data_IF_260759805043
#
_entry.id   IF_260759805043
#
_cell.length_a   1.000
_cell.length_b   1.000
_cell.length_c   1.000
_cell.angle_alpha   90.00
_cell.angle_beta   90.00
_cell.angle_gamma   90.00
#
_symmetry.space_group_name_H-M   'P 1'
#
loop_
_entity.id
_entity.type
_entity.pdbx_description
1 polymer ?
#
# COMPACT_ATOMS: atom_id res chain seq x y z
N UNK A 1 6.65 -5.79 18.47
CA UNK A 1 6.87 -5.70 17.19
C UNK A 1 6.02 -5.55 15.94
N UNK A 2 6.42 -4.27 15.29
CA UNK A 2 6.21 -3.43 14.49
C UNK A 2 5.04 -4.82 13.18
N UNK A 3 3.87 -4.95 13.18
CA UNK A 3 3.02 -5.37 11.76
C UNK A 3 3.54 -4.65 10.40
N UNK A 4 3.24 -5.36 9.04
CA UNK A 4 2.95 -5.12 8.45
C UNK A 4 1.33 -4.20 8.13
N UNK A 5 0.62 -4.71 8.94
CA UNK A 5 -0.68 -3.99 9.15
C UNK A 5 -0.24 -2.80 9.85
N UNK A 6 0.22 -2.26 10.95
CA UNK A 6 0.87 -1.34 11.76
C UNK A 6 1.46 -0.34 10.43
N UNK A 7 2.07 -0.90 10.17
CA UNK A 7 3.41 0.04 8.61
C UNK A 7 2.32 0.55 8.13
N UNK A 8 1.24 -0.36 7.32
CA UNK A 8 0.69 0.36 6.12
C UNK A 8 -0.49 1.21 7.00
N UNK A 9 -1.18 1.18 7.91
CA UNK A 9 -2.24 1.99 8.69
C UNK A 9 -1.28 3.05 9.19
N UNK A 10 -0.19 3.14 9.65
CA UNK A 10 0.73 3.93 9.51
C UNK A 10 0.91 5.29 8.52
N UNK A 11 1.03 4.45 7.31
CA UNK A 11 1.55 5.18 6.18
C UNK A 11 -0.19 5.85 5.42
N UNK A 12 -1.18 4.89 5.24
CA UNK A 12 -2.08 5.67 4.45
C UNK A 12 -3.12 5.75 5.82
N UNK A 13 -2.91 6.13 6.73
CA UNK A 13 -4.09 6.39 8.14
C UNK A 13 -5.35 5.47 7.81
N UNK A 14 -6.16 5.48 8.38
CA UNK A 14 -7.60 4.79 8.48
C UNK A 14 -8.63 5.86 8.14
N UNK A 15 -10.05 5.96 7.48
CA UNK A 15 -11.00 6.77 7.31
C UNK A 15 -11.84 5.83 6.72
N UNK A 16 -13.19 5.89 7.71
CA UNK A 16 -14.51 5.32 7.96
C UNK A 16 -15.21 5.75 7.52
N UNK A 17 -14.89 7.02 6.63
CA UNK A 17 -15.61 7.78 5.96
C UNK A 17 -15.13 7.91 4.07
N UNK A 18 -15.75 7.47 2.86
CA UNK A 18 -15.09 7.27 2.15
C UNK A 18 -14.54 8.50 1.61
N UNK A 19 -13.61 8.85 0.59
CA UNK A 19 -12.40 10.08 0.11
C UNK A 19 -12.21 9.71 -1.14
N UNK A 20 -11.42 10.80 -1.55
CA UNK A 20 -11.00 10.99 -2.92
C UNK A 20 -9.74 11.09 -2.30
N UNK A 21 -8.43 9.90 -3.42
CA UNK A 21 -7.05 10.19 -3.00
C UNK A 21 -6.51 10.91 -3.95
N UNK A 22 -5.19 11.09 -4.26
CA UNK A 22 -4.24 11.89 -4.87
C UNK A 22 -4.48 11.79 -6.04
N UNK A 23 -4.77 10.81 -6.65
CA UNK A 23 -4.97 10.43 -7.77
C UNK A 23 -7.05 11.03 -8.46
N UNK A 24 -7.66 11.23 -7.58
CA UNK A 24 -8.76 11.65 -7.79
C UNK A 24 -9.70 10.32 -7.67
N UNK A 25 -9.75 9.02 -6.92
CA UNK A 25 -10.17 8.03 -6.93
C UNK A 25 -10.83 7.96 -5.58
N UNK A 26 -11.99 7.24 -5.85
CA UNK A 26 -12.87 6.97 -4.58
C UNK A 26 -12.00 5.93 -3.63
N UNK A 27 -11.69 5.93 -2.38
CA UNK A 27 -10.93 5.31 -1.34
C UNK A 27 -11.54 5.00 -0.02
N UNK A 28 -11.82 4.13 0.83
CA UNK A 28 -12.03 4.14 2.32
C UNK A 28 -11.42 3.37 2.75
N UNK A 29 -11.38 3.36 3.97
CA UNK A 29 -10.46 2.39 5.51
C UNK A 29 -9.73 2.97 5.21
N UNK A 30 -8.67 1.63 4.88
CA UNK A 30 -6.73 1.94 5.47
C UNK A 30 -6.74 1.72 3.69
N UNK A 31 -6.74 2.54 2.76
CA UNK A 31 -6.12 3.20 1.69
C UNK A 31 -6.84 1.99 0.74
N UNK A 32 -7.90 1.53 1.15
CA UNK A 32 -8.97 0.61 -0.06
C UNK A 32 -9.36 1.24 -1.23
N UNK A 33 -8.42 1.34 -2.33
CA UNK A 33 -9.37 1.44 -3.97
C UNK A 33 -10.57 0.82 -4.13
N UNK A 34 -11.93 1.49 -3.99
CA UNK A 34 -13.00 0.89 -3.93
C UNK A 34 -13.20 1.00 -5.70
N UNK A 35 -13.18 1.84 -6.57
CA UNK A 35 -13.12 1.80 -8.13
C UNK A 35 -12.29 2.89 -8.75
N UNK A 36 -11.49 2.36 -10.19
CA UNK A 36 -11.40 2.72 -10.66
C UNK A 36 -12.28 4.33 -11.58
N UNK A 37 -13.29 4.01 -11.50
CA UNK A 37 -14.29 5.00 -11.84
C UNK A 37 -14.67 5.95 -11.19
N UNK A 38 -14.59 7.21 -11.49
CA UNK A 38 -15.14 8.51 -10.86
C UNK A 38 -16.07 8.96 -11.06
N UNK A 39 -16.95 7.72 -10.63
CA UNK A 39 -18.71 7.95 -10.52
C UNK A 39 -19.01 7.68 -8.61
N UNK A 40 -19.50 8.92 -8.39
CA UNK A 40 -19.78 8.35 -6.78
C UNK A 40 -20.88 7.05 -6.76
N UNK A 41 -21.70 6.83 -7.25
CA UNK A 41 -22.85 5.90 -7.46
C UNK A 41 -22.16 4.61 -7.70
N UNK A 42 -21.77 4.57 -8.70
CA UNK A 42 -20.84 3.26 -9.13
C UNK A 42 -19.81 2.54 -7.79
N UNK A 43 -18.74 4.07 -7.12
CA UNK A 43 -18.67 3.48 -5.90
C UNK A 43 -18.88 2.80 -5.03
N UNK A 44 -20.20 3.73 -4.43
CA UNK A 44 -21.12 3.17 -3.42
C UNK A 44 -21.71 1.83 -4.00
N UNK A 45 -22.14 1.53 -5.02
CA UNK A 45 -22.42 0.24 -5.50
C UNK A 45 -21.47 -0.69 -4.99
N UNK A 46 -20.18 -0.76 -5.74
CA UNK A 46 -18.97 -1.43 -5.85
C UNK A 46 -18.69 -1.72 -4.38
N UNK A 47 -18.45 -0.91 -3.37
CA UNK A 47 -18.18 -1.02 -1.79
C UNK A 47 -19.12 -1.93 -1.67
N UNK A 48 -20.73 -1.39 -1.20
CA UNK A 48 -21.32 -2.56 -1.17
C UNK A 48 -21.80 -3.90 -1.63
N UNK A 49 -21.63 -4.24 -2.82
CA UNK A 49 -21.13 -5.21 -3.62
C UNK A 49 -19.52 -6.13 -3.01
N UNK A 50 -19.22 -5.70 -2.54
CA UNK A 50 -17.62 -6.02 -1.85
C UNK A 50 -17.06 -6.60 0.04
N UNK A 51 -18.42 -5.53 0.61
CA UNK A 51 -18.84 -6.06 1.88
C UNK A 51 -20.02 -6.88 1.65
N UNK A 52 -20.65 -7.05 0.84
CA UNK A 52 -22.39 -7.63 0.90
C UNK A 52 -22.95 -7.26 1.34
N UNK A 53 -23.56 -5.84 1.78
CA UNK A 53 -24.06 -5.33 2.45
C UNK A 53 -24.82 -3.85 1.93
N UNK A 54 -25.44 -2.96 2.41
CA UNK A 54 -25.86 -1.36 2.44
C UNK A 54 -25.17 -0.81 3.20
N UNK A 55 -24.22 0.10 2.79
CA UNK A 55 -23.48 1.30 3.43
C UNK A 55 -24.74 2.44 4.17
N UNK A 56 -24.46 3.04 4.93
CA UNK A 56 -24.89 4.18 6.00
C UNK A 56 -24.32 5.29 4.89
N UNK A 57 -25.01 6.53 4.60
CA UNK A 57 -24.65 7.45 3.82
C UNK A 57 -24.46 8.56 5.29
N UNK A 58 -23.39 9.77 5.24
CA UNK A 58 -23.39 10.65 5.99
C UNK A 58 -24.17 11.40 5.42
N UNK A 59 -23.76 12.85 6.37
CA UNK A 59 -24.72 14.19 5.61
C UNK A 59 -24.03 14.53 3.99
N UNK A 60 -23.29 14.51 3.52
CA UNK A 60 -22.73 14.67 2.49
C UNK A 60 -22.97 13.59 1.37
N UNK A 61 -24.12 12.40 2.02
CA UNK A 61 -24.08 11.07 0.90
C UNK A 61 -22.82 10.38 0.63
N UNK A 62 -21.88 10.36 1.38
CA UNK A 62 -20.64 9.78 1.59
C UNK A 62 -20.90 8.01 2.46
N UNK A 63 -20.45 6.93 1.96
CA UNK A 63 -20.41 5.85 2.67
C UNK A 63 -19.61 6.28 4.21
N UNK A 64 -20.52 5.84 4.98
CA UNK A 64 -20.04 5.61 6.42
C UNK A 64 -19.78 3.58 6.14
N UNK A 65 -18.66 3.54 6.71
CA UNK A 65 -18.20 1.97 7.43
C UNK A 65 -17.92 2.03 8.94
N UNK A 66 -18.07 0.79 9.70
CA UNK A 66 -17.59 0.08 10.64
C UNK A 66 -16.28 -0.40 10.39
N UNK A 67 -15.30 0.20 11.69
CA UNK A 67 -13.69 -0.43 11.97
C UNK A 67 -13.72 -2.06 11.21
N UNK A 68 -14.55 -2.99 12.31
CA UNK A 68 -14.58 -3.95 11.57
C UNK A 68 -14.52 -4.21 10.17
N UNK A 69 -15.44 -3.80 9.09
CA UNK A 69 -15.46 -3.55 7.59
C UNK A 69 -13.85 -3.25 7.14
N UNK A 70 -13.51 -1.85 7.69
CA UNK A 70 -12.30 -1.13 7.73
C UNK A 70 -11.04 -2.67 7.67
N UNK A 71 -11.52 -3.10 8.48
CA UNK A 71 -10.45 -4.40 9.21
C UNK A 71 -10.20 -5.21 8.09
N UNK A 72 -11.33 -5.53 7.69
CA UNK A 72 -11.75 -6.89 6.83
C UNK A 72 -11.56 -6.56 5.37
N UNK A 73 -11.78 -5.33 4.92
CA UNK A 73 -11.36 -4.97 3.52
C UNK A 73 -9.92 -4.80 3.56
N UNK A 74 -9.01 -4.52 4.37
CA UNK A 74 -7.64 -3.97 4.47
C UNK A 74 -7.12 -6.00 4.51
N UNK A 75 -7.76 -6.86 5.30
CA UNK A 75 -6.83 -8.10 5.00
C UNK A 75 -7.16 -8.72 3.78
N UNK A 76 -7.90 -8.26 3.17
CA UNK A 76 -8.12 -8.94 1.74
C UNK A 76 -7.26 -8.31 0.91
N UNK A 77 -7.11 -6.56 0.86
CA UNK A 77 -5.97 -5.85 0.29
C UNK A 77 -4.49 -6.49 0.26
N UNK A 78 -4.31 -6.63 1.22
CA UNK A 78 -2.92 -7.77 1.60
C UNK A 78 -2.69 -8.91 1.40
N UNK A 79 -3.85 -9.62 1.11
CA UNK A 79 -3.47 -11.00 0.58
C UNK A 79 -3.70 -10.88 -0.68
N UNK A 80 -4.62 -9.90 -1.27
CA UNK A 80 -4.08 -9.71 -2.94
C UNK A 80 -2.94 -9.01 -3.50
N UNK A 81 -2.34 -7.94 -2.47
CA UNK A 81 -0.90 -7.36 -2.81
C UNK A 81 0.14 -8.65 -2.70
N UNK A 82 0.29 -9.24 -1.89
CA UNK A 82 1.45 -11.06 -1.36
C UNK A 82 0.81 -11.49 -2.74
N UNK A 83 -0.15 -11.93 -3.03
CA UNK A 83 -0.17 -12.67 -4.26
C UNK A 83 0.21 -12.13 -5.98
N UNK A 84 -0.04 -10.89 -5.60
CA UNK A 84 0.12 -10.35 -6.90
C UNK A 84 1.70 -10.37 -6.82
N UNK A 85 2.34 -9.98 -5.61
CA UNK A 85 3.90 -9.97 -6.17
C UNK A 85 4.37 -11.30 -6.39
N UNK A 86 3.59 -12.57 -5.74
CA UNK A 86 4.19 -14.07 -5.73
C UNK A 86 3.77 -14.36 -7.38
N UNK A 87 2.64 -13.38 -8.11
CA UNK A 87 2.39 -14.45 -9.48
C UNK A 87 2.98 -12.98 -10.44
N UNK A 88 3.72 -11.82 -10.25
CA UNK A 88 4.80 -11.77 -10.73
C UNK A 88 6.15 -11.99 -11.11
N UNK A 89 6.37 -12.08 -12.22
CA UNK A 89 8.12 -12.78 -12.57
C UNK A 89 9.24 -12.01 -12.17
N UNK A 90 9.46 -10.61 -12.21
CA UNK A 90 10.36 -9.75 -11.73
C UNK A 90 10.26 -9.64 -10.38
N UNK A 91 9.19 -9.50 -9.83
CA UNK A 91 9.54 -9.17 -7.90
C UNK A 91 9.21 -10.57 -7.35
N UNK A 92 8.63 -12.04 -7.66
CA UNK A 92 8.58 -13.38 -6.80
C UNK A 92 9.69 -13.78 -6.45
N UNK A 93 10.73 -13.35 -7.47
CA UNK A 93 11.95 -14.30 -6.59
C UNK A 93 12.82 -13.05 -6.02
N UNK A 94 12.56 -11.54 -6.55
CA UNK A 94 13.57 -11.07 -5.56
C UNK A 94 12.93 -11.38 -3.79
N UNK A 95 11.16 -11.34 -3.77
CA UNK A 95 10.78 -11.15 -2.39
C UNK A 95 10.68 -12.48 -1.68
N UNK A 96 11.32 -13.49 -2.74
CA UNK A 96 11.48 -14.54 -1.67
C UNK A 96 12.79 -14.85 -0.99
N UNK A 97 13.41 -13.76 -1.74
CA UNK A 97 15.61 -13.98 -1.29
C UNK A 97 15.22 -12.58 -0.24
N UNK A 98 14.15 -11.50 0.29
CA UNK A 98 14.69 -10.67 0.92
C UNK A 98 14.06 -11.11 2.99
N UNK A 99 14.89 -10.61 3.75
CA UNK A 99 14.79 -10.86 5.17
C UNK A 99 13.16 -10.26 5.42
N UNK A 100 12.56 -10.60 6.75
CA UNK A 100 11.35 -9.84 6.86
C UNK A 100 11.08 -8.57 6.66
N UNK A 101 11.60 -8.24 7.36
CA UNK A 101 11.48 -6.21 6.95
C UNK A 101 11.64 -5.66 5.77
N UNK A 102 12.49 -6.19 5.04
CA UNK A 102 12.70 -5.76 3.46
C UNK A 102 11.22 -6.31 2.86
N UNK A 103 10.74 -7.65 3.29
CA UNK A 103 9.22 -8.63 2.82
C UNK A 103 8.60 -7.24 3.05
N UNK A 104 8.02 -6.15 4.76
CA UNK A 104 7.53 -5.67 4.60
C UNK A 104 7.59 -4.15 4.07
N UNK A 105 8.57 -3.96 3.47
CA UNK A 105 8.83 -2.66 2.47
C UNK A 105 8.39 -3.13 1.17
N UNK A 106 9.09 -3.81 0.44
CA UNK A 106 8.36 -4.40 -0.86
C UNK A 106 6.63 -4.47 -1.22
N UNK A 107 5.98 -5.33 0.32
CA UNK A 107 4.88 -5.04 0.40
C UNK A 107 3.93 -3.79 0.45
N UNK A 108 4.56 -2.92 0.97
CA UNK A 108 4.21 -1.81 1.38
C UNK A 108 3.94 -0.64 -0.51
N UNK A 109 5.65 -1.29 -1.10
CA UNK A 109 5.35 -0.64 -2.40
C UNK A 109 3.94 -1.22 -3.00
N UNK A 110 3.96 -2.42 -3.30
CA UNK A 110 3.34 -2.74 -4.12
C UNK A 110 1.89 -2.80 -3.43
N UNK A 111 1.23 -2.45 -2.14
CA UNK A 111 0.30 -1.83 -1.49
C UNK A 111 0.12 -0.60 -2.25
N UNK A 112 0.62 0.50 -2.46
CA UNK A 112 0.40 2.12 -3.31
C UNK A 112 0.61 1.93 -4.27
N UNK A 113 1.21 1.08 -4.93
CA UNK A 113 1.74 1.35 -6.81
C UNK A 113 1.07 0.27 -7.25
N UNK A 114 0.67 -1.00 -6.39
CA UNK A 114 0.38 -2.38 -7.36
C UNK A 114 1.74 -2.98 -7.91
N UNK A 115 1.79 -4.44 -8.22
CA UNK A 115 2.78 -5.19 -8.64
C UNK A 115 3.90 -4.50 -10.11
N UNK A 116 2.41 -4.10 -11.07
CA UNK A 116 3.01 -3.97 -12.15
C UNK A 116 3.61 -2.65 -12.02
N UNK A 117 3.54 -1.52 -11.09
CA UNK A 117 3.82 -0.06 -10.90
C UNK A 117 5.24 -0.08 -10.46
N UNK A 118 5.60 -1.11 -9.20
CA UNK A 118 6.87 -1.30 -8.54
C UNK A 118 7.83 -2.25 -9.50
N UNK A 119 7.31 -3.36 -10.19
CA UNK A 119 8.01 -4.11 -11.53
C UNK A 119 8.95 -3.39 -12.40
N UNK A 120 8.17 -1.94 -12.60
CA UNK A 120 8.77 -0.76 -13.24
C UNK A 120 10.36 -0.09 -12.41
N UNK A 121 10.39 -0.64 -11.38
CA UNK A 121 11.55 0.12 -10.53
C UNK A 121 12.72 -1.02 -10.79
N UNK A 122 13.17 -1.21 -12.44
CA UNK A 122 13.92 -2.18 -12.67
C UNK A 122 15.30 -1.58 -11.77
N UNK A 123 15.91 -1.12 -11.41
CA UNK A 123 17.34 -0.04 -11.15
C UNK A 123 17.39 -0.67 -9.78
N UNK A 124 16.30 -0.12 -8.85
CA UNK A 124 16.43 -0.52 -7.41
C UNK A 124 16.05 -1.92 -7.04
N UNK A 125 15.29 -2.38 -8.24
CA UNK A 125 15.04 -4.18 -7.69
C UNK A 125 16.53 -4.83 -8.11
N UNK A 126 16.97 -4.54 -9.23
CA UNK A 126 18.74 -5.36 -9.15
C UNK A 126 19.12 -4.96 -8.44
N UNK A 127 19.30 -3.38 -7.21
CA UNK A 127 20.47 -3.41 -6.75
C UNK A 127 20.07 -4.46 -4.92
N UNK A 128 18.48 -4.19 -4.50
CA UNK A 128 17.84 -4.87 -4.28
C UNK A 128 18.07 -6.54 -4.61
N UNK A 129 18.17 -6.79 -5.46
CA UNK A 129 18.41 -8.22 -5.46
C UNK A 129 20.25 -8.40 -5.52
N UNK A 130 20.79 -7.81 -5.78
CA UNK A 130 22.71 -7.75 -5.55
C UNK A 130 22.84 -7.58 -3.75
N UNK A 131 21.57 -7.08 -3.35
CA UNK A 131 21.83 -6.39 -1.46
C UNK A 131 22.79 -5.63 -1.74
N UNK A 132 22.54 -4.18 -2.66
CA UNK A 132 23.45 -3.27 -2.84
C UNK A 132 22.11 -2.28 -1.85
N UNK A 133 21.97 -2.14 -0.89
CA UNK A 133 21.26 -2.03 -0.01
C UNK A 133 21.24 0.07 0.40
N UNK A 134 22.32 0.44 0.20
CA UNK A 134 22.31 1.82 0.24
C UNK A 134 22.59 3.03 -1.06
N UNK A 135 22.15 1.82 -2.54
CA UNK A 135 22.49 2.10 -3.51
C UNK A 135 21.10 1.99 -3.95
N UNK A 136 20.30 1.01 -3.56
CA UNK A 136 18.76 0.50 -4.19
C UNK A 136 18.12 2.08 -2.92
N UNK A 137 18.68 2.92 -2.15
CA UNK A 137 18.25 3.44 -1.41
C UNK A 137 18.27 5.33 -2.01
N UNK A 138 19.24 5.17 -2.14
CA UNK A 138 19.40 6.39 -3.26
C UNK A 138 18.68 6.08 -4.12
N UNK A 139 18.42 4.86 -5.27
CA UNK A 139 17.86 4.75 -6.24
C UNK A 139 16.52 5.14 -6.12
N UNK A 140 15.90 4.38 -4.96
CA UNK A 140 14.33 4.68 -4.79
C UNK A 140 13.85 6.10 -4.77
N UNK A 141 14.96 6.94 -3.48
CA UNK A 141 14.90 8.56 -3.18
C UNK A 141 14.57 9.00 -4.51
N UNK A 142 15.79 9.08 -6.01
CA UNK A 142 15.33 9.50 -6.77
C UNK A 142 14.19 8.85 -8.08
N UNK A 143 13.03 8.96 -7.80
CA UNK A 143 12.00 8.22 -8.72
C UNK A 143 10.30 8.94 -7.94
N UNK A 144 9.84 9.18 -9.05
CA UNK A 144 8.41 10.39 -9.13
C UNK A 144 8.04 9.55 -7.45
N UNK A 145 7.81 8.29 -7.27
CA UNK A 145 7.24 7.79 -6.71
C UNK A 145 7.63 8.57 -4.96
N UNK A 146 9.00 8.85 -4.86
CA UNK A 146 9.20 9.79 -3.84
C UNK A 146 8.87 10.87 -4.03
N UNK A 147 9.10 11.89 -4.91
CA UNK A 147 8.65 12.88 -5.29
C UNK A 147 7.22 12.86 -5.04
N UNK A 148 6.01 12.03 -5.47
CA UNK A 148 4.49 12.26 -4.83
C UNK A 148 4.57 12.10 -3.01
N UNK A 149 5.15 11.31 -2.60
CA UNK A 149 4.91 10.80 -1.27
C UNK A 149 6.36 11.05 -0.24
N UNK A 150 6.70 12.28 -0.07
CA UNK A 150 8.59 11.91 0.09
C UNK A 150 8.54 11.44 1.50
N UNK A 151 7.37 11.79 2.45
CA UNK A 151 7.23 11.19 3.71
C UNK A 151 6.86 9.51 4.08
N UNK A 152 6.42 8.87 3.04
CA UNK A 152 6.25 7.80 3.39
C UNK A 152 7.63 6.96 2.69
N UNK A 153 7.75 7.36 1.30
CA UNK A 153 8.75 7.06 0.84
C UNK A 153 10.14 6.65 1.28
N UNK A 154 10.00 8.05 2.08
CA UNK A 154 11.59 7.75 2.98
C UNK A 154 11.53 7.06 4.04
N UNK A 155 10.45 6.45 5.09
CA UNK A 155 10.30 5.59 6.01
C UNK A 155 10.61 4.03 5.38
N UNK A 156 10.09 3.69 4.30
CA UNK A 156 9.84 2.53 3.54
C UNK A 156 11.18 2.64 2.43
N UNK A 157 12.27 3.14 2.36
CA UNK A 157 13.54 3.22 2.03
C UNK A 157 14.58 3.14 2.84
N UNK A 158 14.01 3.89 4.26
CA UNK A 158 14.63 3.53 5.39
C UNK A 158 14.84 1.94 6.10
N UNK A 159 13.73 1.35 5.63
CA UNK A 159 13.58 -0.30 5.38
C UNK A 159 14.25 -0.92 5.06
N UNK A 160 14.23 -0.47 3.64
CA UNK A 160 15.54 -1.17 2.65
C UNK A 160 16.65 -0.99 2.76
N UNK A 161 17.39 0.38 3.47
CA UNK A 161 18.62 0.59 3.36
C UNK A 161 18.62 -0.29 4.77
N UNK A 162 18.25 -0.32 5.44
CA UNK A 162 18.60 -0.76 7.13
C UNK A 162 18.49 -2.08 7.33
N UNK A 163 17.17 -2.42 7.17
CA UNK A 163 16.42 -3.85 7.05
C UNK A 163 15.94 -3.66 8.53
N UNK A 164 15.32 -2.56 9.68
CA UNK A 164 15.16 -1.95 10.33
C UNK A 164 13.75 -1.69 10.50
N UNK A 165 13.08 -1.90 11.30
CA UNK A 165 11.44 -0.59 11.30
C UNK A 165 11.45 0.49 12.07
N UNK A 166 12.64 1.24 12.10
CA UNK A 166 13.31 1.91 13.61
C UNK A 166 12.02 3.10 12.82
N UNK A 167 12.17 3.27 11.48
CA UNK A 167 11.10 4.51 10.88
C UNK A 167 9.53 4.50 11.10
N UNK A 168 9.23 3.20 11.92
CA UNK A 168 7.60 3.11 12.16
C UNK A 168 7.88 3.03 13.56
N UNK A 169 9.17 3.32 14.16
CA UNK A 169 8.61 2.98 16.15
C UNK A 169 7.99 4.07 16.38
N UNK A 170 7.03 4.18 16.92
CA UNK A 170 6.46 5.02 18.03
C UNK A 170 7.62 5.58 18.94
N UNK A 171 7.88 6.96 18.74
CA UNK A 171 8.69 7.41 19.68
C UNK A 171 7.61 7.32 21.11
#
# INVERSE_FOLDING_TARGET
MVTLYEMLKYDEGEKLTMYTDTRGLYTIGVGHLITKKKDKKEAIEALEEQIGHKVKLDKNGDPEIEKSVSESLFQKDISETISSIEKNSTLSDIYKNLDSNRKMALENMVFQLGANGVSNFKKSLNLIKEKKWSDAATELKNSTWHSQTPNRSDRVVSVFETGTLDSYQKK
#
